data_IF_015803140977
#
_entry.id   IF_015803140977
#
_cell.length_a   1.000
_cell.length_b   1.000
_cell.length_c   1.000
_cell.angle_alpha   90.00
_cell.angle_beta   90.00
_cell.angle_gamma   90.00
#
_symmetry.space_group_name_H-M   'P 1'
#
loop_
_entity.id
_entity.type
_entity.pdbx_description
1 polymer ?
#
# COMPACT_ATOMS: atom_id res chain seq x y z
N UNK A 1 11.92 40.86 -4.82
CA UNK A 1 12.53 40.12 -6.60
C UNK A 1 11.93 40.42 -7.10
N UNK A 2 11.81 40.55 -8.50
CA UNK A 2 11.39 41.08 -10.10
C UNK A 2 9.97 40.37 -10.03
N UNK A 3 9.69 40.67 -10.64
CA UNK A 3 8.16 39.63 -10.21
C UNK A 3 8.31 38.67 -11.54
N UNK A 4 9.20 38.22 -12.83
CA UNK A 4 9.43 38.07 -13.65
C UNK A 4 9.82 36.47 -12.70
N UNK A 5 10.86 36.90 -11.84
CA UNK A 5 11.44 35.77 -11.19
C UNK A 5 10.79 34.90 -10.39
N UNK A 6 9.92 35.24 -9.70
CA UNK A 6 7.96 34.78 -8.78
C UNK A 6 7.79 34.11 -9.90
N UNK A 7 7.30 34.12 -11.24
CA UNK A 7 6.83 33.30 -11.97
C UNK A 7 7.91 31.83 -11.88
N UNK A 8 8.66 32.41 -12.92
CA UNK A 8 9.53 30.92 -12.75
C UNK A 8 10.00 30.07 -11.31
N UNK A 9 10.20 30.70 -10.26
CA UNK A 9 10.12 29.91 -9.80
C UNK A 9 8.89 29.51 -8.73
N UNK A 10 8.09 29.56 -8.95
CA UNK A 10 6.73 29.02 -8.82
C UNK A 10 6.11 28.18 -9.80
N UNK A 11 6.55 27.69 -10.73
CA UNK A 11 7.00 26.95 -12.13
C UNK A 11 7.50 26.03 -11.45
N UNK A 12 8.78 25.73 -11.53
CA UNK A 12 9.64 24.70 -10.88
C UNK A 12 9.27 24.18 -9.13
N UNK A 13 8.79 25.12 -8.56
CA UNK A 13 8.14 24.31 -7.57
C UNK A 13 6.93 23.07 -7.25
N UNK A 14 6.35 23.72 -8.47
CA UNK A 14 5.14 23.40 -8.45
C UNK A 14 5.13 21.77 -9.32
N UNK A 15 6.34 22.00 -10.55
CA UNK A 15 6.88 20.66 -10.98
C UNK A 15 7.71 19.79 -10.26
N UNK A 16 8.08 20.23 -9.64
CA UNK A 16 8.98 19.26 -8.34
C UNK A 16 7.94 18.70 -7.65
N UNK A 17 6.93 19.12 -7.16
CA UNK A 17 5.95 18.36 -6.44
C UNK A 17 5.02 17.37 -7.01
N UNK A 18 4.40 18.11 -8.25
CA UNK A 18 3.82 17.31 -9.41
C UNK A 18 4.51 15.61 -9.39
N UNK A 19 5.80 15.75 -9.74
CA UNK A 19 6.90 15.08 -10.13
C UNK A 19 7.30 13.99 -8.69
N UNK A 20 7.49 14.78 -7.60
CA UNK A 20 7.53 13.86 -5.95
C UNK A 20 6.20 13.20 -5.63
N UNK A 21 5.11 13.69 -6.22
CA UNK A 21 3.76 12.91 -6.55
C UNK A 21 3.82 11.63 -6.85
N UNK A 22 4.12 11.97 -8.23
CA UNK A 22 3.96 10.69 -9.08
C UNK A 22 4.94 9.70 -8.86
N UNK A 23 6.16 10.07 -8.63
CA UNK A 23 7.41 9.33 -8.02
C UNK A 23 6.78 8.50 -7.07
N UNK A 24 6.36 9.48 -6.36
CA UNK A 24 5.71 8.50 -4.90
C UNK A 24 4.70 7.56 -4.78
N UNK A 25 3.86 7.43 -5.55
CA UNK A 25 2.37 6.64 -6.06
C UNK A 25 3.17 5.38 -6.76
N UNK A 26 3.96 6.14 -7.74
CA UNK A 26 4.47 4.86 -8.48
C UNK A 26 5.57 4.29 -7.62
N UNK A 27 6.38 4.71 -6.69
CA UNK A 27 7.01 4.01 -5.54
C UNK A 27 5.84 3.04 -4.40
N UNK A 28 5.15 3.25 -4.13
CA UNK A 28 4.02 2.61 -3.09
C UNK A 28 3.31 1.92 -4.17
N UNK A 29 3.04 2.00 -5.14
CA UNK A 29 2.04 0.86 -5.82
C UNK A 29 2.65 -0.11 -6.07
N UNK A 30 4.75 0.25 -6.39
CA UNK A 30 5.17 -1.23 -6.59
C UNK A 30 5.76 -1.73 -5.19
N UNK A 31 5.94 -0.85 -4.16
CA UNK A 31 6.18 -1.99 -3.16
C UNK A 31 4.95 -2.81 -2.35
N UNK A 32 3.65 -2.61 -3.24
CA UNK A 32 2.26 -2.59 -2.64
C UNK A 32 2.76 -4.09 -3.14
N UNK A 33 2.83 -4.17 -4.60
CA UNK A 33 2.49 -5.27 -5.47
C UNK A 33 3.83 -6.55 -5.17
N UNK A 34 4.93 -5.97 -4.87
CA UNK A 34 5.68 -7.04 -3.99
C UNK A 34 5.90 -7.32 -2.79
N UNK A 35 5.05 -6.51 -2.00
CA UNK A 35 4.38 -7.09 -0.62
C UNK A 35 3.53 -8.61 -0.68
N UNK A 36 2.38 -7.71 -1.62
CA UNK A 36 1.61 -8.39 -1.88
C UNK A 36 2.01 -9.97 -2.10
N UNK A 37 2.91 -10.10 -3.29
CA UNK A 37 3.40 -11.62 -3.63
C UNK A 37 4.27 -12.08 -2.76
N UNK A 38 4.90 -11.47 -2.14
CA UNK A 38 5.79 -11.87 -0.82
C UNK A 38 4.56 -12.43 0.50
N UNK A 39 3.60 -11.90 0.65
CA UNK A 39 2.73 -12.53 1.83
C UNK A 39 1.83 -13.48 0.99
N UNK A 40 1.70 -13.23 -0.43
CA UNK A 40 0.68 -15.09 -1.11
C UNK A 40 1.43 -16.07 -0.87
N UNK A 41 3.21 -15.93 -0.96
CA UNK A 41 3.76 -17.12 -0.84
C UNK A 41 4.07 -17.55 0.12
N UNK A 42 4.22 -16.54 1.16
CA UNK A 42 4.24 -17.20 2.71
C UNK A 42 2.45 -17.93 3.47
N UNK A 43 1.70 -17.35 2.41
CA UNK A 43 0.47 -18.24 2.64
C UNK A 43 0.07 -18.94 2.18
N UNK A 44 0.41 -18.96 0.67
CA UNK A 44 0.14 -20.65 0.16
C UNK A 44 0.84 -21.37 0.59
N UNK A 45 1.98 -21.72 1.24
CA UNK A 45 3.23 -22.50 1.81
C UNK A 45 2.33 -23.25 2.88
N UNK A 46 0.81 -22.98 3.45
CA UNK A 46 0.46 -23.53 4.53
C UNK A 46 -1.20 -23.72 4.12
N UNK A 47 -1.13 -23.47 2.52
CA UNK A 47 -2.55 -24.24 2.40
C UNK A 47 -2.09 -25.60 1.59
N UNK A 48 -1.94 -26.70 2.40
CA UNK A 48 -1.36 -28.08 1.60
C UNK A 48 -2.21 -29.48 2.60
N UNK A 49 -3.03 -30.13 2.35
CA UNK A 49 -3.36 -31.08 2.72
C UNK A 49 -2.29 -31.91 3.40
N UNK A 50 -1.19 -31.77 3.41
CA UNK A 50 -0.48 -32.17 4.85
C UNK A 50 -0.47 -31.27 5.77
N UNK A 51 -0.93 -29.98 5.74
CA UNK A 51 -1.49 -28.97 7.07
C UNK A 51 -2.72 -29.99 7.58
N UNK A 52 -2.83 -30.44 9.03
CA UNK A 52 -3.75 -31.25 9.14
C UNK A 52 -5.06 -29.97 9.35
N UNK A 53 -4.31 -28.96 9.70
CA UNK A 53 -5.90 -27.28 10.02
C UNK A 53 -6.46 -27.33 8.74
N UNK A 54 -5.64 -27.13 7.60
CA UNK A 54 -6.66 -26.62 6.33
C UNK A 54 -7.02 -28.29 5.76
N UNK A 55 -6.50 -29.35 6.48
CA UNK A 55 -6.91 -30.64 6.00
C UNK A 55 -8.40 -30.59 6.65
N UNK A 56 -8.65 -30.62 7.77
CA UNK A 56 -10.21 -30.37 8.41
C UNK A 56 -10.98 -29.49 8.15
N UNK A 57 -10.49 -28.04 8.12
CA UNK A 57 -11.42 -26.63 7.15
C UNK A 57 -11.95 -27.70 5.78
N UNK A 58 -10.91 -28.05 4.60
CA UNK A 58 -11.21 -28.43 3.82
C UNK A 58 -11.97 -29.76 3.72
N UNK A 59 -11.58 -30.70 4.53
CA UNK A 59 -12.75 -31.67 4.38
C UNK A 59 -14.67 -31.13 4.92
N UNK A 60 -14.65 -30.54 6.41
CA UNK A 60 -15.57 -29.81 6.39
C UNK A 60 -16.28 -28.62 5.39
N UNK A 61 -15.69 -28.18 5.00
CA UNK A 61 -16.20 -27.10 3.83
C UNK A 61 -16.96 -28.17 2.57
N UNK A 62 -16.32 -29.28 2.03
CA UNK A 62 -17.02 -29.62 1.30
C UNK A 62 -17.86 -30.60 1.68
N UNK A 63 -17.90 -31.30 2.92
CA UNK A 63 -19.51 -31.94 3.37
C UNK A 63 -20.85 -31.25 3.65
N UNK A 64 -20.40 -30.00 3.94
CA UNK A 64 -21.33 -28.82 3.97
C UNK A 64 -21.78 -28.74 2.46
N UNK A 65 -20.87 -28.23 1.27
CA UNK A 65 -21.39 -28.12 0.17
C UNK A 65 -22.19 -29.51 -0.71
N UNK A 66 -21.82 -30.79 0.03
CA UNK A 66 -22.55 -32.03 -0.25
C UNK A 66 -23.86 -32.19 0.41
N UNK A 67 -23.90 -31.72 1.75
CA UNK A 67 -25.12 -31.28 2.39
C UNK A 67 -26.04 -30.79 1.35
N UNK A 68 -25.37 -29.58 1.12
CA UNK A 68 -26.06 -28.19 0.45
C UNK A 68 -26.64 -28.53 -1.40
N UNK A 69 -26.82 -30.37 -1.47
CA UNK A 69 -26.67 -30.70 -2.49
C UNK A 69 -25.60 -31.00 -3.63
N UNK A 70 -24.16 -30.23 -3.57
CA UNK A 70 -23.63 -29.81 -4.87
C UNK A 70 -23.24 -31.46 -5.39
N UNK A 71 -22.46 -31.47 -6.21
CA UNK A 71 -21.56 -32.65 -6.55
C UNK A 71 -20.47 -32.41 -6.13
N UNK A 72 -20.02 -34.07 -5.41
CA UNK A 72 -18.61 -34.11 -4.55
C UNK A 72 -17.22 -33.27 -5.15
N UNK A 73 -17.24 -33.40 -6.80
CA UNK A 73 -16.16 -32.98 -7.42
C UNK A 73 -16.43 -31.14 -7.47
N UNK A 74 -17.50 -30.91 -7.63
CA UNK A 74 -17.54 -29.41 -7.84
C UNK A 74 -17.18 -28.66 -6.17
N UNK A 75 -18.04 -29.32 -5.12
CA UNK A 75 -17.43 -28.97 -4.05
C UNK A 75 -15.75 -28.56 -3.40
N UNK A 76 -15.64 -29.81 -3.80
CA UNK A 76 -13.44 -29.57 -3.91
C UNK A 76 -13.08 -28.40 -4.76
N UNK A 77 -13.61 -28.50 -5.19
CA UNK A 77 -13.07 -27.18 -6.63
C UNK A 77 -13.31 -25.83 -5.92
N UNK A 78 -14.70 -25.92 -5.21
CA UNK A 78 -15.63 -24.60 -4.71
C UNK A 78 -14.51 -24.10 -3.37
N UNK A 79 -14.12 -25.29 -2.64
CA UNK A 79 -14.05 -25.35 -1.26
C UNK A 79 -12.03 -24.57 -1.54
N UNK A 80 -11.73 -24.93 -2.37
CA UNK A 80 -10.15 -24.64 -2.63
C UNK A 80 -10.28 -23.39 -3.43
N UNK A 81 -11.24 -22.93 -4.21
CA UNK A 81 -11.40 -21.37 -4.79
C UNK A 81 -11.48 -20.52 -3.39
N UNK A 82 -12.79 -21.27 -2.66
CA UNK A 82 -12.69 -20.24 -1.82
C UNK A 82 -11.37 -19.78 -0.82
N UNK A 83 -10.69 -20.87 -0.20
CA UNK A 83 -9.42 -21.01 0.79
C UNK A 83 -8.54 -20.27 -0.16
N UNK A 84 -7.63 -20.09 -1.55
CA UNK A 84 -7.73 -19.08 -2.48
C UNK A 84 -7.61 -17.60 -2.78
N UNK A 85 -9.12 -17.65 -2.65
CA UNK A 85 -9.79 -16.15 -2.56
C UNK A 85 -9.63 -15.66 -1.42
N UNK A 86 -9.58 -16.08 -0.27
CA UNK A 86 -9.14 -16.01 1.15
C UNK A 86 -7.54 -15.58 1.38
N UNK A 87 -6.64 -16.85 0.89
CA UNK A 87 -5.15 -15.81 0.58
C UNK A 87 -4.89 -14.77 -0.38
N UNK A 88 -5.58 -14.39 -1.27
CA UNK A 88 -5.21 -13.29 -2.33
C UNK A 88 -5.76 -11.98 -1.44
N UNK A 89 -7.13 -12.31 -0.53
CA UNK A 89 -7.45 -11.29 0.70
C UNK A 89 -6.57 -10.87 1.41
N UNK A 90 -6.02 -11.74 2.07
CA UNK A 90 -5.16 -11.67 3.61
C UNK A 90 -3.94 -11.11 2.74
N UNK A 91 -3.35 -11.81 1.68
CA UNK A 91 -1.92 -11.22 1.11
C UNK A 91 -1.88 -9.55 1.05
N UNK A 92 -3.23 -9.08 0.32
CA UNK A 92 -3.62 -7.73 0.11
C UNK A 92 -3.30 -7.07 0.93
N UNK A 93 -4.62 -7.34 2.00
CA UNK A 93 -4.69 -6.52 3.68
C UNK A 93 -3.29 -5.92 4.07
N UNK A 94 -2.23 -7.34 4.30
CA UNK A 94 -1.04 -7.21 5.09
C UNK A 94 -0.45 -6.27 4.22
N UNK A 95 -0.30 -6.70 2.98
CA UNK A 95 0.62 -5.77 2.34
C UNK A 95 -0.06 -3.96 2.01
N UNK A 96 -1.08 -3.74 2.06
CA UNK A 96 -1.56 -2.54 2.10
C UNK A 96 -1.01 -1.96 3.37
N UNK A 97 -0.74 -2.67 4.69
CA UNK A 97 -0.46 -2.44 6.03
C UNK A 97 0.88 -2.15 5.99
N UNK A 98 1.86 -2.66 5.39
CA UNK A 98 2.97 -2.66 5.23
C UNK A 98 3.58 -1.38 4.38
N UNK A 99 2.66 -1.27 3.23
CA UNK A 99 3.02 -0.10 2.61
C UNK A 99 2.32 1.36 3.34
N UNK A 100 1.49 0.95 4.52
CA UNK A 100 0.61 2.21 4.66
C UNK A 100 1.59 2.58 6.21
N UNK A 101 2.54 1.78 7.12
CA UNK A 101 3.47 1.75 7.38
C UNK A 101 5.21 2.64 6.96
N UNK A 102 5.13 1.87 5.59
CA UNK A 102 6.55 2.90 4.73
C UNK A 102 5.67 4.45 4.84
N UNK A 103 4.66 4.61 4.05
CA UNK A 103 3.92 5.95 3.63
C UNK A 103 4.15 6.61 5.27
N UNK A 104 3.95 6.49 6.45
CA UNK A 104 3.74 7.10 7.81
C UNK A 104 5.25 7.42 8.18
N UNK A 105 6.50 6.24 8.13
CA UNK A 105 7.70 6.37 8.28
C UNK A 105 8.29 7.84 7.35
N UNK A 106 7.79 7.32 6.06
CA UNK A 106 8.32 8.93 4.93
C UNK A 106 7.67 10.04 5.62
N UNK A 107 6.43 9.89 6.16
CA UNK A 107 5.80 11.24 6.83
C UNK A 107 6.71 12.10 8.24
N UNK A 108 6.75 11.00 8.91
CA UNK A 108 7.88 11.07 9.76
C UNK A 108 8.90 11.53 9.89
N UNK A 109 9.58 11.28 9.11
CA UNK A 109 11.51 11.31 8.55
C UNK A 109 11.17 12.59 7.91
N UNK A 110 10.15 13.31 7.72
CA UNK A 110 10.34 14.97 7.15
C UNK A 110 9.82 16.01 8.00
N UNK A 111 9.58 15.52 9.05
CA UNK A 111 9.26 16.20 10.19
C UNK A 111 10.86 16.89 10.77
N UNK A 112 12.05 16.16 10.99
CA UNK A 112 13.30 17.10 11.41
C UNK A 112 13.93 17.22 10.31
N UNK A 113 13.68 17.42 8.95
CA UNK A 113 13.96 18.44 7.96
C UNK A 113 13.61 19.88 8.03
N UNK A 114 12.54 19.60 8.40
CA UNK A 114 11.69 21.26 8.75
C UNK A 114 12.33 21.85 10.04
N UNK A 115 13.04 21.33 10.87
CA UNK A 115 14.09 21.84 12.17
C UNK A 115 15.22 22.03 11.59
N UNK A 116 15.44 21.36 10.47
CA UNK A 116 16.62 22.27 9.63
C UNK A 116 16.70 23.31 8.95
N UNK A 117 15.71 23.30 8.39
CA UNK A 117 15.06 24.37 7.47
C UNK A 117 15.61 25.66 8.18
N UNK A 118 16.14 26.40 7.59
CA UNK A 118 16.83 28.05 8.21
C UNK A 118 15.21 28.58 7.97
N UNK A 119 14.90 29.89 9.04
CA UNK A 119 13.59 31.09 8.42
C UNK A 119 14.23 31.41 7.50
N UNK A 120 13.75 31.66 6.30
CA UNK A 120 14.13 33.09 5.54
C UNK A 120 14.06 34.32 6.22
N UNK A 121 15.31 34.83 5.89
CA UNK A 121 15.31 36.32 6.62
C UNK A 121 14.29 37.33 6.21
N UNK A 122 13.58 37.64 7.54
CA UNK A 122 12.20 38.71 7.62
C UNK A 122 12.80 39.43 6.79
N UNK A 123 12.17 40.03 5.55
CA UNK A 123 12.22 40.90 4.92
C UNK A 123 11.76 41.76 5.09
N UNK A 124 12.37 43.29 6.01
CA UNK A 124 12.21 44.02 7.04
C UNK A 124 11.20 45.05 5.52
N UNK A 125 9.68 45.29 5.74
CA UNK A 125 8.91 45.72 5.35
C UNK A 125 9.06 47.47 5.61
N UNK A 126 9.98 47.78 4.91
CA UNK A 126 10.31 49.46 5.21
C UNK A 126 9.36 50.14 4.19
N UNK A 127 7.97 50.69 5.33
CA UNK A 127 7.58 51.73 4.90
C UNK A 127 8.06 52.64 3.93
N UNK A 128 7.45 53.30 3.26
CA UNK A 128 7.17 54.09 2.31
C UNK A 128 5.74 54.14 1.77
N UNK A 129 4.64 54.95 2.49
CA UNK A 129 5.28 56.78 2.32
C UNK A 129 5.13 57.25 1.80
N UNK A 130 5.15 57.45 0.57
CA UNK A 130 4.00 58.59 -0.18
C UNK A 130 3.54 58.61 -1.53
#
# INVERSE_FOLDING_TARGET
MPRDKIGSATGIFNLMRNIGGSFGIAGVTTLLAQREQFHYARLIENISQYNPRFAEMYKHGIAKLVEAGQPYLTAQKQVMGIAYAQVMKQSAVMAFIDCFWAVGIAIIAIIPIIFIMRRPPKHATTAVVE
#
